data_IF_533169942539
#
_entry.id   IF_533169942539
#
_cell.length_a   1.000
_cell.length_b   1.000
_cell.length_c   1.000
_cell.angle_alpha   90.00
_cell.angle_beta   90.00
_cell.angle_gamma   90.00
#
_symmetry.space_group_name_H-M   'P 1'
#
loop_
_entity.id
_entity.type
_entity.pdbx_description
1 polymer ?
#
# COMPACT_ATOMS: atom_id res chain seq x y z
N UNK A 1 6.57 -19.66 24.83
CA UNK A 1 7.87 -18.94 24.54
C UNK A 1 8.00 -18.92 22.81
N UNK A 2 7.70 -20.00 22.47
CA UNK A 2 7.92 -20.12 20.76
C UNK A 2 7.23 -19.24 20.24
N UNK A 3 5.68 -18.50 20.40
CA UNK A 3 4.98 -17.75 19.53
C UNK A 3 6.16 -16.40 19.91
N UNK A 4 6.96 -15.81 20.63
CA UNK A 4 7.55 -14.54 20.43
C UNK A 4 8.67 -14.88 19.64
N UNK A 5 9.01 -16.30 19.88
CA UNK A 5 10.52 -16.64 18.42
C UNK A 5 9.82 -16.46 17.30
N UNK A 6 8.47 -17.30 17.01
CA UNK A 6 7.64 -16.72 15.44
C UNK A 6 7.36 -15.49 15.26
N UNK A 7 7.30 -14.68 16.25
CA UNK A 7 6.79 -13.01 15.75
C UNK A 7 8.24 -12.41 16.02
N UNK A 8 9.14 -12.71 15.83
CA UNK A 8 10.82 -12.34 15.68
C UNK A 8 11.33 -12.69 14.26
N UNK A 9 10.77 -13.94 13.95
CA UNK A 9 11.13 -14.54 12.73
C UNK A 9 9.85 -13.85 11.52
N UNK A 10 8.95 -14.23 11.74
CA UNK A 10 7.81 -13.08 11.07
C UNK A 10 8.49 -11.51 10.56
N UNK A 11 8.66 -10.74 11.67
CA UNK A 11 9.82 -9.96 11.35
C UNK A 11 11.14 -9.75 11.13
N UNK A 12 11.56 -11.08 11.04
CA UNK A 12 12.96 -10.77 10.06
C UNK A 12 12.41 -11.48 8.49
N UNK A 13 11.70 -12.13 8.17
CA UNK A 13 11.36 -12.67 7.38
C UNK A 13 10.57 -11.10 5.71
N UNK A 14 9.51 -10.31 6.77
CA UNK A 14 9.15 -9.23 6.37
C UNK A 14 10.22 -8.04 6.22
N UNK A 15 11.93 -7.84 7.09
CA UNK A 15 12.77 -7.38 6.60
C UNK A 15 13.27 -7.88 5.33
N UNK A 16 13.38 -8.88 5.26
CA UNK A 16 14.28 -9.63 4.07
C UNK A 16 13.75 -9.44 2.67
N UNK A 17 12.36 -9.30 2.81
CA UNK A 17 11.34 -9.18 1.73
C UNK A 17 11.60 -7.85 1.05
N UNK A 18 11.31 -7.07 2.53
CA UNK A 18 11.79 -5.20 2.16
C UNK A 18 13.20 -4.93 1.63
N UNK A 19 14.13 -5.65 2.05
CA UNK A 19 15.77 -5.26 1.35
C UNK A 19 15.62 -5.90 -0.28
N UNK A 20 15.09 -7.19 -0.70
CA UNK A 20 14.82 -7.39 -1.91
C UNK A 20 14.42 -6.55 -2.44
N UNK A 21 13.11 -6.27 -1.75
CA UNK A 21 12.21 -5.10 -2.59
C UNK A 21 12.81 -4.05 -2.75
N UNK A 22 13.98 -3.31 -2.18
CA UNK A 22 14.49 -2.22 -2.74
C UNK A 22 15.57 -2.49 -3.76
N UNK A 23 16.64 -3.65 -3.34
CA UNK A 23 17.14 -4.04 -4.41
C UNK A 23 16.54 -4.34 -5.84
N UNK A 24 15.06 -4.71 -6.02
CA UNK A 24 14.72 -4.87 -7.21
C UNK A 24 14.13 -3.41 -7.82
N UNK A 25 13.89 -2.62 -6.57
CA UNK A 25 13.71 -1.09 -6.89
C UNK A 25 14.54 -0.42 -7.53
N UNK A 26 15.79 -0.37 -7.06
CA UNK A 26 16.94 -0.09 -7.41
C UNK A 26 17.33 -0.14 -9.00
N UNK A 27 17.40 -1.68 -9.31
CA UNK A 27 17.36 -2.66 -10.57
C UNK A 27 16.44 -2.09 -11.48
N UNK A 28 15.34 -1.72 -10.86
CA UNK A 28 14.27 -1.62 -11.90
C UNK A 28 14.22 0.09 -12.34
N UNK A 29 14.54 0.94 -11.42
CA UNK A 29 14.95 2.59 -11.64
C UNK A 29 16.47 2.72 -12.66
N UNK A 30 17.22 2.10 -12.48
CA UNK A 30 18.43 1.99 -13.41
C UNK A 30 17.80 1.36 -14.66
N UNK A 31 17.25 0.29 -14.70
CA UNK A 31 16.95 -0.42 -16.85
C UNK A 31 15.85 0.80 -16.90
N UNK A 32 15.07 1.53 -16.50
CA UNK A 32 14.27 2.67 -17.04
C UNK A 32 14.95 3.68 -17.50
N UNK A 33 16.29 3.98 -17.17
CA UNK A 33 17.41 5.08 -17.32
C UNK A 33 17.89 4.74 -18.70
N UNK A 34 18.60 3.30 -18.98
CA UNK A 34 19.13 2.71 -20.33
C UNK A 34 17.95 2.54 -21.19
N UNK A 35 16.21 2.87 -21.29
CA UNK A 35 15.88 2.57 -22.38
C UNK A 35 14.29 1.97 -22.09
N UNK A 36 14.85 0.34 -21.15
CA UNK A 36 14.41 -0.68 -20.74
C UNK A 36 13.18 -0.27 -20.57
N UNK A 37 12.06 -0.02 -20.67
CA UNK A 37 10.84 0.65 -20.22
C UNK A 37 9.97 -0.73 -19.73
N UNK A 38 9.85 -1.94 -20.75
CA UNK A 38 8.85 -2.89 -20.35
C UNK A 38 9.75 -3.27 -19.14
N UNK A 39 10.76 -3.82 -18.99
CA UNK A 39 11.26 -4.73 -18.20
C UNK A 39 10.91 -4.09 -17.04
N UNK A 40 11.24 -2.58 -16.83
CA UNK A 40 10.80 -1.62 -15.73
C UNK A 40 9.36 -1.77 -15.05
N UNK A 41 8.79 -1.94 -15.67
CA UNK A 41 7.43 -2.14 -15.55
C UNK A 41 7.05 -3.66 -14.99
N UNK A 42 7.79 -4.88 -15.58
CA UNK A 42 7.89 -6.29 -15.31
C UNK A 42 8.09 -5.79 -14.04
N UNK A 43 9.78 -5.50 -13.59
CA UNK A 43 9.99 -6.30 -12.40
C UNK A 43 9.20 -4.96 -11.15
N UNK A 44 8.98 -4.12 -11.69
CA UNK A 44 8.12 -3.00 -10.47
C UNK A 44 6.73 -4.08 -10.24
N UNK A 45 5.98 -4.54 -11.18
CA UNK A 45 4.69 -5.12 -11.18
C UNK A 45 4.72 -6.74 -10.62
N UNK A 46 6.13 -7.76 -10.95
CA UNK A 46 6.14 -8.95 -10.45
C UNK A 46 6.91 -9.08 -9.49
N UNK A 47 7.46 -8.17 -8.54
CA UNK A 47 8.51 -8.21 -7.87
C UNK A 47 8.17 -7.17 -6.61
N UNK A 48 8.30 -5.96 -7.23
CA UNK A 48 8.63 -4.60 -5.90
C UNK A 48 6.82 -4.49 -5.50
N UNK A 49 5.78 -4.11 -6.40
CA UNK A 49 4.85 -3.63 -5.73
C UNK A 49 4.16 -5.27 -4.77
N UNK A 50 4.14 -6.46 -5.36
CA UNK A 50 3.59 -7.65 -3.90
C UNK A 50 4.79 -7.96 -2.97
N UNK A 51 5.60 -7.53 -3.07
CA UNK A 51 6.68 -8.10 -2.04
C UNK A 51 6.38 -6.91 -1.12
N UNK A 52 6.56 -5.33 -1.03
CA UNK A 52 6.42 -4.39 -0.20
C UNK A 52 5.09 -4.60 0.34
N UNK A 53 3.86 -4.59 -0.28
CA UNK A 53 2.36 -4.74 0.30
C UNK A 53 2.66 -6.31 1.32
N UNK A 54 2.73 -7.48 0.99
CA UNK A 54 3.14 -8.59 1.60
C UNK A 54 4.06 -8.01 3.13
N UNK A 55 4.89 -7.42 3.09
CA UNK A 55 5.75 -7.71 3.58
C UNK A 55 5.68 -6.39 4.72
N UNK A 56 4.53 -5.73 4.83
CA UNK A 56 3.79 -4.65 5.30
C UNK A 56 2.45 -5.50 6.35
N UNK A 57 1.96 -6.40 5.45
CA UNK A 57 0.81 -7.10 5.91
C UNK A 57 1.06 -8.02 7.14
N UNK A 58 1.62 -8.56 6.93
CA UNK A 58 2.19 -9.67 7.67
C UNK A 58 2.60 -8.96 9.34
N UNK A 59 3.49 -7.96 9.44
CA UNK A 59 3.31 -7.57 10.77
C UNK A 59 2.48 -6.51 11.06
N UNK A 60 1.18 -6.29 10.42
CA UNK A 60 0.06 -5.11 10.28
C UNK A 60 -0.88 -6.40 10.92
N UNK A 61 -0.66 -7.71 10.75
CA UNK A 61 -1.49 -8.31 11.03
C UNK A 61 -1.49 -8.79 12.61
N UNK A 62 -0.11 -9.09 12.58
CA UNK A 62 0.27 -9.53 13.84
C UNK A 62 0.05 -8.67 15.04
N UNK A 63 0.07 -7.46 15.00
CA UNK A 63 0.27 -6.36 15.96
C UNK A 63 -0.90 -6.37 16.75
N UNK A 64 -1.93 -7.16 15.99
CA UNK A 64 -3.48 -7.53 16.66
C UNK A 64 -3.88 -8.72 17.74
N UNK A 65 -2.91 -9.74 17.42
CA UNK A 65 -2.99 -10.80 17.93
C UNK A 65 -2.30 -11.17 19.29
N UNK A 66 -2.89 -12.13 19.73
CA UNK A 66 -2.82 -12.00 21.29
C UNK A 66 -2.35 -13.93 20.94
N UNK A 67 -0.69 -14.25 21.86
CA UNK A 67 -0.17 -15.15 21.89
C UNK A 67 -1.07 -16.47 22.57
N UNK A 68 -1.37 -17.56 21.51
CA UNK A 68 -2.35 -19.13 21.40
C UNK A 68 -1.53 -19.47 20.75
N UNK A 69 -1.89 -21.09 20.88
CA UNK A 69 -1.42 -22.11 19.97
C UNK A 69 -1.93 -21.66 18.29
N UNK A 70 -2.94 -20.92 18.13
CA UNK A 70 -3.48 -20.77 16.59
C UNK A 70 -2.86 -19.50 16.33
N UNK A 71 -2.36 -18.68 16.96
CA UNK A 71 -1.98 -17.69 16.64
C UNK A 71 -0.34 -18.08 16.11
N UNK A 72 0.10 -18.99 16.78
CA UNK A 72 1.25 -19.60 16.31
C UNK A 72 1.38 -20.45 15.11
N UNK A 73 0.36 -21.15 14.79
CA UNK A 73 0.29 -21.66 13.36
C UNK A 73 -0.17 -20.81 12.57
N UNK A 74 -0.75 -19.91 12.43
CA UNK A 74 -0.98 -18.60 11.85
C UNK A 74 0.59 -18.22 11.41
N UNK A 75 1.45 -17.78 12.39
CA UNK A 75 2.81 -16.69 12.02
C UNK A 75 2.72 -18.08 11.44
N UNK A 76 3.35 -19.20 11.63
CA UNK A 76 3.97 -20.16 11.00
C UNK A 76 3.54 -20.05 9.08
N UNK A 77 2.00 -20.74 9.18
CA UNK A 77 1.48 -20.14 7.99
C UNK A 77 1.86 -18.95 7.03
N UNK A 78 1.95 -17.49 7.42
CA UNK A 78 2.68 -16.45 6.90
C UNK A 78 4.02 -16.16 6.42
N UNK A 79 4.62 -16.68 7.25
CA UNK A 79 5.72 -16.53 7.15
C UNK A 79 5.86 -17.65 5.47
N UNK A 80 5.68 -19.08 5.59
CA UNK A 80 6.10 -19.71 4.68
C UNK A 80 4.86 -18.73 3.56
N UNK A 81 3.85 -18.28 3.42
CA UNK A 81 3.31 -17.39 2.61
C UNK A 81 3.57 -16.37 2.38
N UNK A 82 4.92 -15.34 2.79
CA UNK A 82 5.20 -14.29 2.35
C UNK A 82 6.59 -14.70 1.56
N UNK A 83 6.86 -16.09 1.95
CA UNK A 83 8.10 -16.79 0.60
C UNK A 83 7.88 -16.93 -0.36
N UNK A 84 6.77 -17.96 -0.05
CA UNK A 84 5.63 -18.35 -1.61
C UNK A 84 5.92 -16.97 -2.56
N UNK A 85 5.62 -15.71 -2.32
CA UNK A 85 5.55 -14.98 -3.34
C UNK A 85 6.19 -14.47 -3.54
N UNK A 86 7.65 -14.26 -2.94
CA UNK A 86 8.95 -14.39 -3.27
C UNK A 86 9.11 -15.26 -4.42
N UNK A 87 9.12 -16.56 -4.02
CA UNK A 87 9.52 -17.51 -4.80
C UNK A 87 8.60 -17.37 -6.33
N UNK A 88 7.21 -16.93 -6.47
CA UNK A 88 6.20 -16.66 -7.28
C UNK A 88 6.59 -15.42 -8.15
N UNK A 89 7.13 -14.77 -7.32
CA UNK A 89 7.73 -13.32 -7.64
C UNK A 89 8.74 -13.64 -8.83
N UNK A 90 9.74 -14.30 -8.52
CA UNK A 90 11.00 -14.70 -9.21
C UNK A 90 10.58 -15.66 -10.64
N UNK A 91 9.96 -16.76 -10.35
CA UNK A 91 9.03 -17.30 -11.47
C UNK A 91 8.17 -16.75 -11.91
N UNK A 92 7.48 -15.22 -12.29
CA UNK A 92 6.91 -14.82 -13.15
C UNK A 92 8.16 -13.74 -14.28
N UNK A 93 8.72 -13.66 -13.81
CA UNK A 93 10.55 -12.94 -14.33
C UNK A 93 10.94 -13.76 -14.68
N UNK A 94 10.76 -14.87 -14.46
CA UNK A 94 11.25 -15.97 -15.65
C UNK A 94 10.54 -16.59 -16.37
N UNK A 95 9.65 -17.39 -16.25
CA UNK A 95 8.45 -17.33 -17.27
C UNK A 95 7.29 -16.95 -17.83
N UNK A 96 7.63 -15.54 -17.62
CA UNK A 96 6.63 -14.38 -17.57
C UNK A 96 5.30 -14.43 -17.71
N UNK A 97 5.33 -15.59 -16.86
CA UNK A 97 3.93 -15.57 -16.94
C UNK A 97 3.24 -14.91 -14.98
N UNK A 98 1.87 -14.56 -15.16
CA UNK A 98 0.98 -14.01 -13.71
C UNK A 98 0.81 -15.24 -12.82
N UNK A 99 0.39 -16.38 -13.55
CA UNK A 99 -0.46 -17.25 -12.87
C UNK A 99 0.11 -17.46 -11.62
N UNK A 100 1.24 -17.82 -11.53
CA UNK A 100 1.91 -18.40 -9.97
C UNK A 100 2.25 -17.46 -9.24
N UNK A 101 2.62 -15.95 -9.21
CA UNK A 101 2.24 -14.88 -8.87
C UNK A 101 0.72 -14.65 -8.26
N UNK A 102 -0.46 -14.97 -8.86
CA UNK A 102 -1.68 -15.04 -9.02
C UNK A 102 -1.89 -16.12 -7.46
N UNK A 103 -1.45 -17.03 -7.87
CA UNK A 103 -2.16 -18.45 -7.19
C UNK A 103 -1.27 -18.12 -5.35
N UNK A 104 0.37 -17.37 -5.67
CA UNK A 104 0.70 -16.87 -4.23
C UNK A 104 -0.36 -16.17 -3.16
N UNK A 105 -1.14 -15.03 -4.12
CA UNK A 105 -1.58 -14.07 -3.61
C UNK A 105 -2.74 -14.37 -3.16
N UNK A 106 -3.72 -15.28 -3.61
CA UNK A 106 -4.80 -16.12 -3.10
C UNK A 106 -4.20 -16.97 -2.27
N UNK A 107 -3.32 -17.91 -2.23
CA UNK A 107 -2.61 -18.53 -0.57
C UNK A 107 -2.24 -17.47 0.32
N UNK A 108 -1.72 -16.57 0.28
CA UNK A 108 -1.67 -15.25 1.06
C UNK A 108 -2.57 -14.74 1.55
N UNK A 109 -3.79 -14.60 0.70
CA UNK A 109 -5.05 -13.41 1.20
C UNK A 109 -5.23 -14.64 2.83
N UNK A 110 -5.53 -16.03 2.61
CA UNK A 110 -5.71 -16.51 4.22
C UNK A 110 -5.00 -16.05 5.39
N UNK A 111 -4.15 -15.31 5.46
CA UNK A 111 -3.44 -15.24 6.15
C UNK A 111 -4.39 -13.29 7.01
N UNK A 112 -4.60 -12.62 6.36
CA UNK A 112 -5.22 -11.85 7.50
C UNK A 112 -6.29 -12.04 6.82
N UNK A 113 -7.69 -12.78 6.54
CA UNK A 113 -8.99 -13.39 6.51
C UNK A 113 -8.40 -13.92 7.97
N UNK A 114 -7.76 -15.29 8.15
CA UNK A 114 -7.48 -16.00 9.51
C UNK A 114 -7.09 -14.93 10.56
N UNK A 115 -6.32 -14.09 10.30
CA UNK A 115 -6.03 -12.66 11.54
C UNK A 115 -7.26 -12.58 12.03
N UNK A 116 -7.95 -12.01 11.12
CA UNK A 116 -9.46 -11.41 11.43
C UNK A 116 -10.69 -11.89 12.28
N UNK A 117 -10.32 -13.81 12.01
CA UNK A 117 -10.80 -14.11 12.96
C UNK A 117 -10.49 -14.47 14.44
N UNK A 118 -8.95 -14.60 14.35
CA UNK A 118 -8.08 -14.58 15.51
C UNK A 118 -8.01 -13.68 16.44
N UNK A 119 -7.78 -12.26 15.80
CA UNK A 119 -7.58 -10.72 17.14
C UNK A 119 -9.13 -10.60 17.36
N UNK A 120 -8.61 -10.44 18.94
CA UNK A 120 -9.34 -9.62 19.94
C UNK A 120 -9.78 -8.24 19.61
N UNK A 121 -9.21 -7.66 18.56
CA UNK A 121 -9.87 -6.29 18.82
C UNK A 121 -11.12 -5.99 17.79
N UNK A 122 -11.17 -4.35 18.32
CA UNK A 122 -12.68 -4.22 17.77
C UNK A 122 -13.09 -4.38 16.16
N UNK A 123 -14.26 -4.87 15.92
CA UNK A 123 -14.77 -4.81 14.26
C UNK A 123 -14.45 -4.01 13.70
N UNK A 124 -13.46 -2.48 13.80
CA UNK A 124 -13.02 -2.11 12.59
C UNK A 124 -11.78 -2.38 12.09
N UNK A 125 -11.16 -2.97 13.14
CA UNK A 125 -9.85 -3.70 12.78
C UNK A 125 -9.93 -4.95 12.00
N UNK A 126 -10.90 -5.61 12.45
CA UNK A 126 -11.22 -6.96 11.79
C UNK A 126 -11.50 -6.83 10.11
N UNK A 127 -12.76 -5.77 10.02
CA UNK A 127 -12.86 -5.64 8.79
C UNK A 127 -11.57 -4.89 8.02
N UNK A 128 -10.83 -3.94 8.31
CA UNK A 128 -9.64 -4.02 8.25
C UNK A 128 -8.99 -5.23 7.67
N UNK A 129 -8.79 -5.59 8.45
CA UNK A 129 -7.89 -7.86 8.12
C UNK A 129 -9.05 -7.95 6.80
N UNK A 130 -9.99 -8.17 6.46
CA UNK A 130 -10.93 -8.64 5.81
C UNK A 130 -10.77 -8.02 4.75
N UNK A 131 -10.76 -6.34 4.37
CA UNK A 131 -10.22 -5.66 3.21
C UNK A 131 -8.95 -6.61 2.62
N UNK A 132 -7.93 -6.32 3.69
CA UNK A 132 -7.06 -6.38 3.22
C UNK A 132 -6.71 -7.98 2.42
N UNK A 133 -7.57 -9.29 3.19
CA UNK A 133 -7.35 -10.44 2.23
C UNK A 133 -8.29 -10.61 1.21
N UNK A 134 -9.10 -9.50 1.31
CA UNK A 134 -9.65 -9.93 -0.23
C UNK A 134 -9.31 -8.97 -1.13
N UNK A 135 -9.10 -8.12 -0.99
CA UNK A 135 -7.87 -7.53 -1.93
C UNK A 135 -6.47 -8.30 -2.47
N UNK A 136 -6.23 -9.29 -1.67
CA UNK A 136 -4.88 -10.22 -2.02
C UNK A 136 -5.84 -11.38 -2.63
N UNK A 137 -6.76 -11.90 -2.31
CA UNK A 137 -7.48 -12.53 -2.78
C UNK A 137 -8.31 -12.17 -4.48
N UNK A 138 -8.80 -11.15 -4.54
CA UNK A 138 -9.23 -10.57 -5.77
C UNK A 138 -8.17 -10.35 -7.01
N UNK A 139 -7.06 -9.74 -5.90
CA UNK A 139 -5.82 -9.50 -7.23
C UNK A 139 -4.97 -10.56 -7.36
N UNK A 140 -5.23 -11.89 -6.92
CA UNK A 140 -4.58 -13.67 -7.13
C UNK A 140 -5.21 -13.74 -7.95
N UNK A 141 -6.60 -14.16 -7.94
CA UNK A 141 -7.65 -14.67 -8.76
C UNK A 141 -7.68 -14.00 -10.56
N UNK A 142 -7.60 -12.25 -10.06
CA UNK A 142 -7.70 -11.68 -11.44
C UNK A 142 -6.21 -11.79 -12.05
N UNK A 143 -4.98 -12.21 -11.53
CA UNK A 143 -3.72 -12.11 -12.32
C UNK A 143 -3.79 -13.84 -12.65
N UNK A 144 -4.41 -14.59 -12.20
CA UNK A 144 -4.70 -15.86 -12.76
C UNK A 144 -5.65 -16.28 -13.95
N UNK A 145 -6.89 -15.19 -14.23
CA UNK A 145 -7.15 -14.96 -14.98
C UNK A 145 -7.18 -14.17 -16.63
N UNK A 146 -6.59 -13.20 -16.53
CA UNK A 146 -5.80 -11.87 -16.78
C UNK A 146 -5.19 -12.74 -17.99
N UNK A 147 -5.42 -12.22 -19.76
CA UNK A 147 -4.07 -12.63 -20.62
C UNK A 147 -3.54 -11.74 -20.10
N UNK A 148 -2.34 -12.36 -20.83
CA UNK A 148 -0.54 -12.12 -20.03
C UNK A 148 -0.18 -10.44 -20.83
N UNK A 149 -0.47 -9.86 -20.38
CA UNK A 149 -0.09 -8.23 -20.15
C UNK A 149 0.31 -7.48 -19.34
N UNK A 150 1.24 -7.26 -19.32
CA UNK A 150 1.91 -6.00 -18.41
C UNK A 150 0.90 -5.07 -17.70
N UNK A 151 0.27 -4.51 -18.75
CA UNK A 151 -0.30 -2.98 -18.62
C UNK A 151 -1.47 -3.51 -17.59
N UNK A 152 -2.28 -4.68 -18.13
CA UNK A 152 -3.74 -5.47 -17.28
C UNK A 152 -3.04 -5.93 -15.78
N UNK A 153 -1.81 -6.52 -15.95
CA UNK A 153 -1.47 -6.93 -14.46
C UNK A 153 -1.21 -5.67 -13.81
N UNK A 154 -0.62 -4.81 -13.67
CA UNK A 154 -0.37 -3.29 -13.36
C UNK A 154 -1.23 -3.24 -12.90
N UNK A 155 -2.57 -2.47 -13.71
CA UNK A 155 -3.60 -2.21 -13.05
C UNK A 155 -4.27 -2.98 -11.93
N UNK A 156 -4.56 -4.26 -12.31
CA UNK A 156 -4.64 -5.35 -11.05
C UNK A 156 -4.41 -5.02 -9.81
N UNK A 157 -2.90 -5.32 -9.78
CA UNK A 157 -1.97 -4.51 -8.92
C UNK A 157 -1.70 -3.58 -7.87
N UNK A 158 -2.22 -2.36 -9.02
CA UNK A 158 -2.30 -1.07 -8.47
C UNK A 158 -3.27 -1.00 -8.01
N UNK A 159 -4.60 -0.82 -8.38
CA UNK A 159 -6.22 -0.98 -8.43
C UNK A 159 -6.49 -2.01 -7.06
N UNK A 160 -6.33 -3.31 -7.54
CA UNK A 160 -7.10 -4.27 -6.61
C UNK A 160 -5.95 -4.89 -5.28
N UNK A 161 -4.88 -4.93 -5.38
CA UNK A 161 -4.01 -5.24 -4.53
C UNK A 161 -3.17 -4.25 -4.24
N UNK A 162 -2.76 -2.61 -4.18
CA UNK A 162 -2.15 -1.67 -4.46
C UNK A 162 -2.93 -0.81 -3.17
N UNK A 163 -3.78 -0.02 -3.89
CA UNK A 163 -5.07 0.80 -3.05
C UNK A 163 -6.02 -0.09 -2.09
N UNK A 164 -6.38 -1.25 -2.34
CA UNK A 164 -6.83 -2.65 -1.42
C UNK A 164 -6.17 -2.69 -0.08
N UNK A 165 -4.84 -2.37 -0.55
CA UNK A 165 -4.14 -2.70 0.77
C UNK A 165 -4.02 -1.11 1.55
N UNK A 166 -4.13 -0.28 1.22
CA UNK A 166 -4.19 1.14 1.18
C UNK A 166 -5.25 1.36 2.18
N UNK A 167 -6.67 0.80 1.38
CA UNK A 167 -7.99 1.19 1.80
C UNK A 167 -7.96 0.38 3.80
N UNK A 168 -7.47 -0.75 3.24
CA UNK A 168 -7.96 -1.25 4.20
C UNK A 168 -7.03 -0.89 5.56
N UNK A 169 -6.11 -0.37 5.07
CA UNK A 169 -5.04 -0.08 6.92
C UNK A 169 -5.63 1.56 6.62
N UNK A 170 -5.74 2.21 5.87
CA UNK A 170 -6.35 3.80 6.30
C UNK A 170 -7.89 3.90 6.64
N UNK A 171 -9.01 3.11 6.58
CA UNK A 171 -10.11 2.57 7.13
C UNK A 171 -10.19 2.71 8.47
N UNK A 172 -8.77 2.16 9.48
CA UNK A 172 -8.77 1.85 10.49
C UNK A 172 -7.82 2.78 11.16
N UNK A 173 -6.82 2.95 10.57
CA UNK A 173 -5.56 3.82 10.95
C UNK A 173 -5.64 5.26 11.19
N UNK A 174 -6.26 6.15 10.04
CA UNK A 174 -6.30 7.47 10.02
C UNK A 174 -7.75 7.66 10.95
N UNK A 175 -8.64 7.28 11.32
CA UNK A 175 -9.99 7.41 12.35
C UNK A 175 -9.40 6.70 13.63
N UNK A 176 -8.79 6.30 14.12
CA UNK A 176 -8.10 5.49 15.45
C UNK A 176 -6.96 6.14 15.84
N UNK A 177 -6.08 7.23 14.62
CA UNK A 177 -5.36 8.16 15.45
C UNK A 177 -5.63 9.19 15.98
N UNK A 178 -6.95 9.31 16.03
CA UNK A 178 -8.26 10.89 15.79
C UNK A 178 -9.09 10.06 17.21
N UNK A 179 -9.11 9.13 17.55
CA UNK A 179 -9.96 8.93 18.66
C UNK A 179 -11.31 8.41 18.18
N UNK A 180 -11.70 8.66 16.49
CA UNK A 180 -12.79 7.93 15.77
C UNK A 180 -12.80 6.93 15.36
N UNK A 181 -13.62 6.72 14.64
CA UNK A 181 -14.23 4.98 13.99
C UNK A 181 -15.14 5.43 12.59
N UNK A 182 -14.88 4.63 11.95
CA UNK A 182 -15.47 4.52 10.68
C UNK A 182 -16.48 3.82 10.77
N UNK A 183 -17.61 3.62 10.30
CA UNK A 183 -18.99 3.07 10.19
C UNK A 183 -18.83 1.90 9.36
N UNK A 184 -19.00 0.52 9.99
CA UNK A 184 -19.29 -0.75 9.50
C UNK A 184 -19.85 -1.10 7.60
N UNK A 185 -21.06 -0.24 7.04
CA UNK A 185 -21.57 0.23 6.09
C UNK A 185 -20.12 0.81 4.85
N UNK A 186 -19.41 1.21 5.19
CA UNK A 186 -18.23 2.16 4.87
C UNK A 186 -17.52 1.06 4.30
N UNK A 187 -16.89 0.36 5.24
CA UNK A 187 -15.93 -0.67 5.32
C UNK A 187 -16.39 -2.50 4.33
N UNK A 188 -17.87 -2.24 4.28
CA UNK A 188 -18.22 -3.24 2.93
C UNK A 188 -18.32 -2.74 2.09
N UNK A 189 -18.91 -1.45 1.84
CA UNK A 189 -18.70 -0.68 0.53
C UNK A 189 -17.57 -1.75 -0.11
N UNK A 190 -16.28 -0.69 0.35
CA UNK A 190 -15.10 -0.44 0.20
C UNK A 190 -14.98 -2.36 -0.56
N UNK A 191 -14.77 -3.19 0.37
CA UNK A 191 -14.72 -4.44 -0.18
C UNK A 191 -15.88 -4.99 -1.30
N UNK A 192 -16.97 -4.70 -1.55
CA UNK A 192 -17.59 -4.56 -2.55
C UNK A 192 -17.24 -3.94 -3.88
N UNK A 193 -16.97 -2.59 -3.90
CA UNK A 193 -15.98 -1.69 -5.13
C UNK A 193 -14.92 -2.26 -5.79
N UNK A 194 -13.93 -3.28 -4.33
CA UNK A 194 -13.12 -3.80 -4.98
C UNK A 194 -13.25 -5.29 -5.61
N UNK A 195 -13.89 -6.06 -5.37
CA UNK A 195 -14.91 -7.29 -5.95
C UNK A 195 -15.80 -6.42 -7.12
N UNK A 196 -16.23 -5.09 -7.32
CA UNK A 196 -17.03 -4.98 -8.50
C UNK A 196 -15.88 -4.10 -9.63
N UNK A 197 -14.51 -3.67 -9.18
CA UNK A 197 -13.41 -3.74 -10.02
C UNK A 197 -12.77 -4.82 -10.32
N UNK A 198 -12.30 -5.75 -9.63
CA UNK A 198 -11.78 -7.19 -10.33
C UNK A 198 -12.81 -7.82 -11.47
N UNK A 199 -14.26 -8.11 -11.06
CA UNK A 199 -14.75 -8.40 -12.11
C UNK A 199 -15.04 -7.48 -13.07
N UNK A 200 -15.07 -6.51 -12.89
CA UNK A 200 -14.92 -5.39 -14.40
C UNK A 200 -13.81 -5.50 -15.19
N UNK A 201 -12.84 -5.69 -14.50
CA UNK A 201 -11.42 -5.78 -15.20
C UNK A 201 -11.75 -6.76 -16.22
N UNK A 202 -12.19 -8.06 -15.53
CA UNK A 202 -12.17 -9.32 -16.04
C UNK A 202 -13.48 -9.84 -16.93
N UNK A 203 -14.66 -9.35 -16.92
CA UNK A 203 -15.78 -9.35 -17.63
C UNK A 203 -16.11 -8.24 -19.02
N UNK A 204 -16.19 -7.41 -18.54
CA UNK A 204 -16.65 -5.92 -19.34
C UNK A 204 -15.73 -4.89 -20.62
N UNK A 205 -14.23 -5.49 -20.07
CA UNK A 205 -13.60 -4.41 -21.08
C UNK A 205 -13.50 -3.02 -20.43
N UNK A 206 -11.96 -2.58 -20.85
CA UNK A 206 -11.68 -1.15 -20.14
C UNK A 206 -12.37 0.00 -19.65
N UNK A 207 -13.45 -0.06 -20.66
CA UNK A 207 -14.56 1.59 -20.21
C UNK A 207 -15.22 0.88 -18.55
N UNK A 208 -15.80 0.14 -18.57
CA UNK A 208 -16.33 -0.15 -17.03
C UNK A 208 -15.25 -0.66 -16.36
N UNK A 209 -14.10 -0.99 -16.25
CA UNK A 209 -13.71 -1.42 -15.57
C UNK A 209 -13.26 0.39 -14.79
N UNK A 210 -12.61 1.16 -16.24
CA UNK A 210 -12.43 2.38 -16.04
C UNK A 210 -13.49 3.23 -14.70
N UNK A 211 -15.00 3.12 -15.08
CA UNK A 211 -16.15 3.88 -14.13
C UNK A 211 -15.78 3.33 -12.40
N UNK A 212 -15.66 1.93 -12.58
CA UNK A 212 -15.78 1.65 -11.27
C UNK A 212 -14.53 1.70 -10.40
N UNK A 213 -13.87 1.70 -11.53
CA UNK A 213 -11.96 2.41 -10.35
C UNK A 213 -12.27 3.73 -9.87
N UNK A 214 -12.77 4.33 -11.00
CA UNK A 214 -12.95 6.15 -10.58
C UNK A 214 -13.87 6.08 -9.49
N UNK A 215 -15.19 5.86 -9.59
CA UNK A 215 -15.96 5.86 -8.28
C UNK A 215 -15.17 5.25 -7.57
N UNK A 216 -14.87 4.35 -7.51
CA UNK A 216 -14.26 3.54 -6.39
C UNK A 216 -13.47 4.51 -5.47
N UNK A 217 -12.37 5.28 -6.24
CA UNK A 217 -11.49 6.64 -5.90
C UNK A 217 -12.17 7.25 -4.85
N UNK A 218 -13.22 8.10 -5.39
CA UNK A 218 -14.02 9.12 -4.85
C UNK A 218 -14.83 8.58 -3.83
N UNK A 219 -15.25 7.61 -3.76
CA UNK A 219 -16.40 6.80 -2.39
C UNK A 219 -15.13 6.52 -1.50
N UNK A 220 -14.04 6.28 -1.48
CA UNK A 220 -13.02 5.81 -0.90
C UNK A 220 -12.79 7.22 0.05
N UNK A 221 -13.25 8.27 -0.25
CA UNK A 221 -12.71 9.72 0.30
C UNK A 221 -13.70 10.08 1.90
N UNK A 222 -15.21 9.57 1.42
CA UNK A 222 -15.78 8.99 2.79
C UNK A 222 -15.55 8.19 3.80
N UNK A 223 -15.01 6.91 3.18
CA UNK A 223 -15.47 5.49 3.82
C UNK A 223 -13.81 5.61 4.70
N UNK A 224 -12.93 7.05 4.26
CA UNK A 224 -11.10 6.09 4.72
C UNK A 224 -11.70 7.74 5.93
N UNK A 225 -12.67 8.61 5.92
CA UNK A 225 -12.52 9.56 6.89
C UNK A 225 -12.47 10.77 6.37
N UNK A 226 -11.85 10.57 4.91
CA UNK A 226 -10.79 11.82 4.39
C UNK A 226 -11.70 13.32 4.37
N UNK A 227 -12.95 13.02 4.51
CA UNK A 227 -14.35 13.94 5.30
C UNK A 227 -13.99 15.03 5.88
N UNK A 228 -13.18 14.12 7.36
CA UNK A 228 -13.02 14.54 8.17
C UNK A 228 -11.65 15.05 8.36
N UNK A 229 -10.62 15.89 7.26
CA UNK A 229 -9.09 15.85 7.69
C UNK A 229 -9.18 17.18 8.72
N UNK A 230 -10.09 18.38 8.27
CA UNK A 230 -10.15 19.61 8.91
C UNK A 230 -10.11 19.62 10.36
N UNK A 231 -10.93 18.54 10.80
CA UNK A 231 -11.12 18.28 12.28
C UNK A 231 -9.85 17.34 12.87
N UNK A 232 -9.71 16.68 11.74
CA UNK A 232 -8.43 15.93 13.13
C UNK A 232 -7.16 16.87 12.44
N UNK A 233 -6.67 17.72 11.58
CA UNK A 233 -5.60 19.21 11.92
C UNK A 233 -6.08 19.93 13.27
N UNK A 234 -7.40 19.66 13.40
CA UNK A 234 -7.81 20.56 14.87
C UNK A 234 -7.17 19.81 16.07
N UNK A 235 -7.41 18.82 16.12
CA UNK A 235 -6.79 17.79 17.34
C UNK A 235 -5.34 17.69 17.35
N UNK A 236 -4.82 17.31 16.32
CA UNK A 236 -3.06 17.58 16.08
C UNK A 236 -2.20 18.86 16.80
N UNK A 237 -3.58 19.98 16.29
CA UNK A 237 -2.73 21.33 17.28
C UNK A 237 -3.06 21.20 18.28
N UNK A 238 -4.07 20.62 18.90
CA UNK A 238 -4.38 20.78 19.98
C UNK A 238 -3.59 19.93 21.60
N UNK A 239 -2.64 18.71 20.39
CA UNK A 239 -1.50 18.28 21.07
C UNK A 239 -0.55 19.03 21.93
N UNK A 240 -0.43 18.89 23.19
CA UNK A 240 0.66 18.93 24.04
C UNK A 240 1.78 19.36 24.05
N UNK A 241 2.23 17.74 23.17
CA UNK A 241 3.31 17.33 23.38
C UNK A 241 3.95 17.38 21.43
N UNK A 242 4.83 18.01 22.09
CA UNK A 242 5.27 18.74 20.40
C UNK A 242 5.93 17.56 19.42
N UNK A 243 6.54 16.45 20.05
CA UNK A 243 6.78 15.33 18.86
C UNK A 243 5.21 14.81 18.16
N UNK A 244 4.76 14.60 19.39
CA UNK A 244 2.61 13.83 18.77
C UNK A 244 2.07 15.25 17.88
N UNK A 245 2.41 15.84 18.04
CA UNK A 245 1.50 16.94 17.32
C UNK A 245 2.61 17.13 15.73
N UNK A 246 3.77 16.91 16.10
CA UNK A 246 4.37 16.87 14.63
C UNK A 246 4.17 15.81 13.77
N UNK A 247 4.86 14.71 14.60
CA UNK A 247 3.82 13.56 13.45
C UNK A 247 2.27 12.98 13.20
N UNK A 248 1.17 13.78 14.15
CA UNK A 248 0.44 14.18 13.99
C UNK A 248 -0.54 14.81 12.33
N UNK A 249 0.69 15.79 13.01
CA UNK A 249 0.59 17.06 11.59
C UNK A 249 0.71 16.30 10.18
N UNK A 250 2.32 15.99 10.10
CA UNK A 250 2.62 14.91 9.17
C UNK A 250 1.49 14.32 8.32
N UNK A 251 1.30 13.51 9.36
CA UNK A 251 0.17 12.17 9.01
C UNK A 251 -0.90 12.68 8.48
N UNK A 252 -1.21 13.63 9.05
CA UNK A 252 -3.06 13.92 8.41
C UNK A 252 -2.88 15.11 6.92
N UNK A 253 -1.44 15.67 6.78
CA UNK A 253 -1.07 16.96 6.10
C UNK A 253 -1.06 15.63 4.58
N UNK A 254 -0.24 14.38 4.68
CA UNK A 254 0.12 13.47 4.42
C UNK A 254 -1.40 13.34 3.00
N UNK A 255 -2.48 12.91 4.02
CA UNK A 255 -3.57 12.26 3.93
C UNK A 255 -4.43 13.22 3.02
N UNK A 256 -4.09 14.20 3.15
CA UNK A 256 -4.71 15.62 2.66
C UNK A 256 -4.16 15.96 1.41
N UNK A 257 -2.96 14.93 0.96
CA UNK A 257 -2.51 15.07 -0.05
C UNK A 257 -2.83 13.89 -1.23
N UNK A 258 -2.86 12.61 -0.08
CA UNK A 258 -3.66 12.07 -1.29
C UNK A 258 -5.00 11.80 -1.28
N UNK A 259 -5.71 12.59 -0.58
CA UNK A 259 -7.14 12.86 -1.11
C UNK A 259 -7.36 13.77 -1.96
N UNK A 260 -6.21 14.66 -2.32
CA UNK A 260 -6.13 15.74 -3.91
C UNK A 260 -5.99 14.60 -4.93
N UNK A 261 -5.13 13.57 -4.58
CA UNK A 261 -4.79 12.93 -5.62
C UNK A 261 -5.69 11.77 -6.02
N UNK A 262 -6.58 10.96 -4.70
CA UNK A 262 -7.77 10.10 -5.57
C UNK A 262 -8.60 11.17 -6.35
N UNK A 263 -8.97 12.28 -6.10
CA UNK A 263 -9.84 12.93 -6.91
C UNK A 263 -9.53 13.05 -8.21
N UNK A 264 -8.50 14.05 -8.32
CA UNK A 264 -7.76 13.86 -9.59
C UNK A 264 -7.49 12.22 -10.38
N UNK A 265 -7.67 11.27 -9.69
CA UNK A 265 -7.32 10.19 -10.16
C UNK A 265 -8.74 9.61 -10.31
N UNK A 266 -9.45 9.85 -9.56
CA UNK A 266 -10.84 9.44 -9.80
C UNK A 266 -11.48 9.88 -10.87
N UNK A 267 -11.44 11.65 -10.66
CA UNK A 267 -11.97 12.07 -12.13
C UNK A 267 -11.56 11.37 -13.22
N UNK A 268 -10.47 11.61 -13.71
CA UNK A 268 -9.59 11.26 -14.82
C UNK A 268 -9.56 9.52 -15.40
N UNK A 269 -10.46 8.41 -14.61
CA UNK A 269 -10.43 7.66 -14.34
C UNK A 269 -11.84 7.34 -14.70
N UNK A 270 -13.47 8.08 -14.24
CA UNK A 270 -14.26 8.34 -14.65
C UNK A 270 -14.29 9.12 -15.99
N UNK A 271 -13.22 10.03 -16.13
CA UNK A 271 -13.65 10.60 -17.82
C UNK A 271 -13.16 9.84 -18.40
N UNK A 272 -12.31 8.90 -18.89
CA UNK A 272 -11.74 8.18 -19.20
C UNK A 272 -12.77 6.82 -19.60
N UNK A 273 -13.70 6.29 -18.62
CA UNK A 273 -14.74 5.72 -18.68
C UNK A 273 -15.98 6.31 -19.54
N UNK A 274 -16.11 7.25 -19.57
CA UNK A 274 -17.25 8.05 -20.23
C UNK A 274 -16.74 8.44 -21.86
N UNK A 275 -15.39 8.15 -22.29
CA UNK A 275 -15.14 8.50 -23.84
C UNK A 275 -13.66 9.26 -23.66
N UNK A 276 -13.54 9.63 -22.64
CA UNK A 276 -12.08 10.60 -23.22
C UNK A 276 -11.16 9.34 -23.34
N UNK A 277 -10.18 9.99 -24.38
CA UNK A 277 -8.99 9.32 -24.31
C UNK A 277 -8.21 9.18 -23.17
N UNK A 278 -7.64 8.58 -22.26
CA UNK A 278 -7.29 8.54 -21.53
C UNK A 278 -6.00 7.31 -21.31
N UNK A 279 -4.61 7.40 -21.80
CA UNK A 279 -3.34 6.49 -22.38
C UNK A 279 -3.43 5.41 -21.34
N UNK A 280 -3.53 4.20 -20.78
CA UNK A 280 -3.38 3.39 -19.86
C UNK A 280 -2.01 3.99 -18.74
N UNK A 281 -1.37 4.11 -19.62
CA UNK A 281 0.14 4.60 -19.38
C UNK A 281 0.01 5.76 -18.08
N UNK A 282 -0.93 6.52 -19.14
CA UNK A 282 -0.91 7.47 -17.99
C UNK A 282 -1.55 7.59 -16.39
N UNK A 283 -2.77 6.76 -16.83
CA UNK A 283 -2.98 5.92 -15.35
C UNK A 283 -2.46 5.05 -14.55
N UNK A 284 -1.68 4.63 -15.41
CA UNK A 284 -0.94 3.56 -14.76
C UNK A 284 0.10 4.44 -13.51
N UNK A 285 0.77 5.31 -13.96
CA UNK A 285 1.40 6.35 -13.17
C UNK A 285 1.04 7.34 -12.42
N UNK A 286 -0.49 7.86 -12.67
CA UNK A 286 -1.04 8.50 -11.63
C UNK A 286 -1.56 7.54 -10.59
N UNK A 287 -1.98 6.83 -11.05
CA UNK A 287 -2.57 5.44 -9.48
C UNK A 287 -0.43 5.22 -8.74
N UNK A 288 0.08 5.09 -10.16
CA UNK A 288 1.46 4.59 -8.81
C UNK A 288 2.48 5.55 -8.56
N UNK A 289 2.16 6.78 -9.02
CA UNK A 289 3.43 8.24 -8.35
C UNK A 289 2.41 8.76 -7.41
N UNK A 290 1.09 9.12 -7.59
CA UNK A 290 0.21 9.78 -7.33
C UNK A 290 -0.82 9.48 -6.06
N UNK A 291 -0.91 8.47 -6.08
CA UNK A 291 -1.45 7.42 -4.84
C UNK A 291 -0.65 6.85 -3.87
N UNK A 292 -0.64 5.47 -4.92
CA UNK A 292 0.64 4.23 -4.31
C UNK A 292 1.51 5.49 -3.58
N UNK A 293 2.78 6.04 -4.04
CA UNK A 293 3.60 6.36 -3.41
C UNK A 293 3.36 7.35 -2.70
N UNK A 294 2.22 7.84 -2.53
CA UNK A 294 1.91 9.32 -1.78
C UNK A 294 1.64 8.58 -0.32
N UNK A 295 1.24 7.03 -0.49
CA UNK A 295 0.60 6.72 0.69
C UNK A 295 1.61 5.94 1.82
N UNK A 296 2.75 5.51 0.32
CA UNK A 296 4.06 5.15 1.25
C UNK A 296 4.85 6.16 1.84
N UNK A 297 4.41 7.91 1.28
CA UNK A 297 5.59 8.72 1.70
C UNK A 297 4.66 8.86 3.23
N UNK A 298 3.12 8.48 3.35
CA UNK A 298 2.52 8.72 4.28
C UNK A 298 3.23 7.98 5.72
N UNK A 299 3.49 6.57 5.66
CA UNK A 299 3.68 5.94 6.34
C UNK A 299 4.87 5.17 6.25
N UNK A 300 5.72 5.26 5.23
CA UNK A 300 7.30 4.61 5.57
C UNK A 300 8.21 5.62 6.68
N UNK A 301 7.84 6.45 7.13
CA UNK A 301 8.90 7.54 7.93
C UNK A 301 8.13 6.61 9.30
N UNK A 302 7.08 6.54 9.29
CA UNK A 302 6.21 5.78 10.75
C UNK A 302 6.53 4.15 10.87
N UNK A 303 6.71 3.68 9.85
CA UNK A 303 6.45 2.47 10.11
C UNK A 303 7.92 1.86 9.69
N UNK A 304 8.77 2.34 9.14
CA UNK A 304 10.06 1.38 8.22
C UNK A 304 11.33 1.58 9.82
N UNK A 305 11.36 2.19 10.91
CA UNK A 305 12.23 2.27 11.62
C UNK A 305 11.72 1.47 12.09
N UNK A 306 9.93 1.46 12.69
CA UNK A 306 9.87 -0.07 13.67
C UNK A 306 9.89 -1.02 13.16
N UNK A 307 9.41 -1.82 11.82
CA UNK A 307 10.22 -2.91 11.08
C UNK A 307 11.62 -3.15 11.25
N UNK A 308 12.27 -2.14 10.28
CA UNK A 308 14.48 -2.46 10.50
C UNK A 308 14.72 -2.18 11.54
N UNK A 309 14.16 -1.76 12.73
CA UNK A 309 14.13 -1.51 14.18
C UNK A 309 15.33 -0.88 14.16
N UNK A 310 15.19 0.23 13.54
CA UNK A 310 16.18 1.41 13.49
C UNK A 310 15.78 2.38 14.51
N UNK A 311 17.11 2.81 15.69
CA UNK A 311 17.01 3.77 16.21
C UNK A 311 17.03 5.43 15.41
N UNK A 312 16.11 5.79 15.55
CA UNK A 312 15.94 7.29 14.39
C UNK A 312 15.25 8.39 15.35
N UNK A 313 15.59 9.77 14.60
CA UNK A 313 15.30 11.04 15.16
C UNK A 313 14.13 11.37 13.85
N UNK A 314 13.25 11.83 14.21
CA UNK A 314 12.07 12.12 12.82
C UNK A 314 12.03 13.36 12.85
N UNK A 315 12.26 13.43 11.94
CA UNK A 315 12.49 15.15 11.24
C UNK A 315 10.99 15.03 10.21
N UNK A 316 9.82 14.97 10.68
CA UNK A 316 8.66 15.47 9.68
C UNK A 316 8.93 16.72 8.93
N UNK A 317 8.74 16.46 7.76
CA UNK A 317 8.72 17.59 6.62
C UNK A 317 7.49 17.26 5.17
N UNK A 318 7.14 18.32 5.19
CA UNK A 318 6.28 18.35 3.83
C UNK A 318 6.49 18.03 2.24
N UNK A 319 8.70 18.53 2.26
CA UNK A 319 9.00 18.03 0.83
C UNK A 319 8.45 16.66 0.61
N UNK A 320 8.98 15.62 0.91
CA UNK A 320 8.14 14.64 -0.11
C UNK A 320 7.46 14.41 -0.92
N UNK A 321 6.00 15.20 0.02
CA UNK A 321 4.57 15.05 -0.42
C UNK A 321 4.98 16.01 -1.84
N UNK A 322 5.73 17.20 -1.89
CA UNK A 322 5.59 17.93 -2.29
C UNK A 322 6.18 17.97 -3.80
N UNK A 323 6.92 17.01 -3.63
CA UNK A 323 7.95 16.68 -4.51
C UNK A 323 7.37 15.42 -5.29
N UNK A 324 6.73 14.62 -4.30
CA UNK A 324 5.78 13.85 -5.25
C UNK A 324 4.96 14.03 -6.34
N UNK A 325 3.95 15.25 -5.62
CA UNK A 325 2.87 15.71 -6.38
C UNK A 325 3.49 16.33 -7.62
N UNK A 326 4.89 16.88 -7.31
CA UNK A 326 5.32 17.42 -9.05
C UNK A 326 5.79 16.37 -9.72
N UNK A 327 6.68 15.66 -9.68
CA UNK A 327 6.61 14.62 -10.26
C UNK A 327 5.82 13.29 -10.95
N UNK A 328 4.15 13.22 -10.18
CA UNK A 328 2.77 12.85 -10.48
C UNK A 328 3.02 13.76 -11.99
N UNK A 329 2.71 15.14 -11.35
CA UNK A 329 1.79 16.13 -12.58
C UNK A 329 2.83 15.96 -13.94
N UNK A 330 3.77 16.31 -13.51
CA UNK A 330 5.01 16.65 -14.80
C UNK A 330 5.01 15.13 -15.71
N UNK A 331 5.04 14.09 -15.15
CA UNK A 331 5.05 12.58 -15.92
C UNK A 331 4.96 12.78 -17.27
N UNK A 332 3.70 13.01 -17.74
CA UNK A 332 2.95 13.10 -18.50
C UNK A 332 3.51 13.85 -19.29
N UNK A 333 4.21 15.10 -19.33
CA UNK A 333 4.82 15.94 -20.22
C UNK A 333 6.45 15.67 -20.44
N UNK A 334 6.89 15.58 -19.20
CA UNK A 334 8.63 14.73 -19.11
C UNK A 334 8.82 13.66 -18.28
N UNK A 335 9.19 12.72 -18.02
CA UNK A 335 9.33 12.03 -17.47
C UNK A 335 10.69 11.99 -16.81
N UNK A 336 11.82 12.78 -17.68
CA UNK A 336 13.25 12.83 -17.20
C UNK A 336 12.78 13.88 -15.74
N UNK A 337 12.53 14.81 -16.11
CA UNK A 337 12.28 15.91 -14.64
C UNK A 337 10.87 14.96 -13.51
N UNK A 338 9.80 14.43 -13.99
CA UNK A 338 8.99 14.04 -13.11
C UNK A 338 10.14 12.66 -12.53
N UNK A 339 11.50 11.82 -12.57
CA UNK A 339 11.64 11.23 -12.09
C UNK A 339 12.96 11.23 -11.39
N UNK A 340 13.08 13.13 -11.71
CA UNK A 340 14.51 13.86 -11.12
C UNK A 340 13.50 14.23 -9.83
N UNK A 341 12.52 14.66 -9.72
CA UNK A 341 11.65 15.18 -8.82
C UNK A 341 10.97 13.95 -7.33
N UNK A 342 10.90 12.88 -8.21
CA UNK A 342 10.52 11.35 -7.22
C UNK A 342 11.81 10.79 -6.69
N UNK A 343 13.19 11.48 -6.96
CA UNK A 343 14.50 10.60 -6.93
C UNK A 343 14.65 11.75 -5.35
N UNK A 344 14.18 13.11 -5.75
CA UNK A 344 14.30 13.92 -4.64
C UNK A 344 13.23 13.64 -3.65
N UNK A 345 12.39 13.28 -3.90
CA UNK A 345 11.01 13.00 -2.72
C UNK A 345 11.45 12.00 -1.49
N UNK A 346 12.25 10.95 -2.80
CA UNK A 346 12.79 9.83 -1.45
C UNK A 346 13.98 10.01 -0.86
N UNK A 347 14.77 11.36 -1.91
CA UNK A 347 16.24 11.37 -0.79
C UNK A 347 15.40 12.33 0.62
N UNK A 348 14.76 13.04 0.51
CA UNK A 348 13.68 14.22 1.24
C UNK A 348 13.31 13.01 2.52
N UNK A 349 12.64 11.50 1.98
CA UNK A 349 11.86 11.05 2.41
C UNK A 349 13.09 10.28 3.79
N UNK A 350 14.32 9.78 2.90
CA UNK A 350 15.39 9.08 3.82
C UNK A 350 15.55 9.97 4.97
N UNK A 351 15.48 11.06 4.51
CA UNK A 351 16.30 12.75 5.29
C UNK A 351 15.03 13.14 6.78
N UNK A 352 14.19 12.58 6.72
CA UNK A 352 13.02 12.61 7.55
C UNK A 352 13.56 11.56 8.79
N UNK A 353 14.03 9.82 8.41
CA UNK A 353 14.27 9.22 9.83
C UNK A 353 15.85 9.41 9.61
N UNK A 354 16.22 10.05 10.37
CA UNK A 354 17.62 9.93 10.47
C UNK A 354 18.04 9.33 11.64
N UNK A 355 18.90 7.52 11.43
CA UNK A 355 19.71 7.34 12.00
C UNK A 355 19.91 8.22 13.43
N UNK A 356 20.07 7.62 14.47
CA UNK A 356 20.39 8.05 16.20
C UNK A 356 21.43 6.98 16.47
N UNK A 357 22.08 7.19 17.64
CA UNK A 357 22.71 6.14 18.31
C UNK A 357 21.43 6.33 19.40
N UNK A 358 20.80 6.74 20.19
CA UNK A 358 19.98 7.15 20.88
C UNK A 358 18.82 5.69 20.64
N UNK A 359 18.45 4.65 21.75
CA UNK A 359 17.49 3.73 21.86
C UNK A 359 15.86 4.49 21.60
N UNK A 360 15.17 3.91 20.51
CA UNK A 360 13.77 4.34 20.30
C UNK A 360 13.21 4.58 22.13
N UNK A 361 12.63 5.76 21.97
CA UNK A 361 11.95 6.11 23.07
C UNK A 361 10.36 5.02 23.70
N UNK A 362 10.60 4.46 24.76
CA UNK A 362 9.93 3.30 24.89
C UNK A 362 8.19 3.90 24.93
N UNK A 363 7.95 4.84 25.33
CA UNK A 363 6.54 5.95 24.73
C UNK A 363 5.89 5.40 23.28
N UNK A 364 7.00 5.37 22.22
CA UNK A 364 6.30 4.76 21.28
C UNK A 364 5.99 3.77 21.05
N UNK A 365 5.93 2.32 22.01
CA UNK A 365 6.06 1.32 21.89
C UNK A 365 4.76 0.48 22.43
N UNK A 366 3.57 1.32 22.95
CA UNK A 366 2.87 1.04 24.43
C UNK A 366 1.51 1.32 23.46
#
# INVERSE_FOLDING_TARGET
>A
MQYQKLVRALQASSRALIYIMIAGLLVSLYIVTVGLKILHGVIMFSLVVPLLITAVAGPYVVSGLRASAKAEAWLLFSIAAEWLILVASIMTLQLKSYLYLGLSLVIFSISPIWGAALTGLKSDVKLSYLILGTAFLISGLTLMLLKSSVFHAALALLTLLGLGAIYAVTYHSLPATFEERQGLAWGLLLELLLIAEALSLLAVGYKPFLLISGATDVISLPALGLTKLRKFVAVAKASKNPMARAGELYFVDGHIFSAVFLIITGLVTLLGGLGLDVPTLVLIHLLALGVLVMFVLIHAPLMLPVILRWPSARRYNLTPYVLESVAAVVWPVNPHVAFFFLGLSIVFLVLIVKPTKEPLPLSLIK
#
